data_IF_890445741417
#
_entry.id   IF_890445741417
#
_cell.length_a   1.000
_cell.length_b   1.000
_cell.length_c   1.000
_cell.angle_alpha   90.00
_cell.angle_beta   90.00
_cell.angle_gamma   90.00
#
_symmetry.space_group_name_H-M   'P 1'
#
loop_
_entity.id
_entity.type
_entity.pdbx_description
1 polymer ?
#
# COMPACT_ATOMS: atom_id res chain seq x y z
N UNK A 1 10.11 65.01 32.14
CA UNK A 1 9.10 64.29 32.53
C UNK A 1 9.87 63.15 32.28
N UNK A 2 10.79 62.39 32.65
CA UNK A 2 11.31 61.18 32.61
C UNK A 2 10.44 59.91 33.01
N UNK A 3 10.45 59.03 32.08
CA UNK A 3 9.48 58.19 32.19
C UNK A 3 10.21 56.89 31.90
N UNK A 4 10.69 56.14 32.36
CA UNK A 4 11.06 54.58 32.64
C UNK A 4 11.57 54.03 31.85
N UNK A 5 12.67 54.07 31.21
CA UNK A 5 13.30 53.17 30.83
C UNK A 5 13.57 51.43 31.85
N UNK A 6 12.74 50.61 31.58
CA UNK A 6 12.89 49.44 32.11
C UNK A 6 13.65 48.57 31.33
N UNK A 7 14.80 47.84 32.21
CA UNK A 7 15.97 47.33 31.25
C UNK A 7 14.88 45.39 31.45
N UNK A 8 14.35 45.58 30.20
CA UNK A 8 13.87 44.22 30.17
C UNK A 8 15.25 42.91 29.99
N UNK A 9 15.55 42.36 31.12
CA UNK A 9 16.29 41.34 31.70
C UNK A 9 16.13 40.40 31.45
N UNK A 10 16.27 40.02 29.51
CA UNK A 10 16.10 38.56 28.96
C UNK A 10 17.35 37.88 29.68
N UNK A 11 16.39 36.93 30.33
CA UNK A 11 17.03 35.85 31.01
C UNK A 11 17.50 35.22 29.86
N UNK A 12 18.84 35.16 29.19
CA UNK A 12 19.59 34.43 28.89
C UNK A 12 19.78 32.62 29.85
N UNK A 13 18.43 32.22 29.52
CA UNK A 13 18.57 30.17 30.06
C UNK A 13 19.31 29.88 29.34
N UNK A 14 20.78 30.40 29.16
CA UNK A 14 21.84 29.00 29.07
C UNK A 14 21.70 27.64 29.68
N UNK A 15 19.95 27.14 29.03
CA UNK A 15 19.42 25.77 29.27
C UNK A 15 20.62 24.42 28.58
N UNK A 16 21.80 24.41 29.87
CA UNK A 16 23.07 23.61 29.50
C UNK A 16 22.54 22.56 28.78
N UNK A 17 23.21 22.72 27.42
CA UNK A 17 23.02 21.80 25.83
C UNK A 17 23.68 20.25 26.41
N UNK A 18 23.65 19.68 28.23
CA UNK A 18 23.92 18.60 28.34
C UNK A 18 23.28 17.54 27.88
N UNK A 19 23.93 16.70 27.25
CA UNK A 19 23.18 15.11 26.93
C UNK A 19 22.70 14.69 28.28
N UNK A 20 21.97 14.09 27.96
CA UNK A 20 21.26 13.51 29.48
C UNK A 20 22.11 12.02 29.55
N UNK A 21 22.32 11.63 30.41
CA UNK A 21 23.03 10.27 30.92
C UNK A 21 22.26 9.13 30.37
N UNK A 22 23.05 7.93 29.97
CA UNK A 22 22.67 7.13 29.88
C UNK A 22 21.56 6.29 31.50
N UNK A 23 21.57 6.64 32.01
CA UNK A 23 20.82 5.98 33.22
C UNK A 23 19.52 6.95 33.10
N UNK A 24 19.23 8.21 32.94
CA UNK A 24 18.66 9.05 33.08
C UNK A 24 17.39 8.64 31.18
N UNK A 25 18.47 8.37 30.64
CA UNK A 25 17.44 7.89 28.91
C UNK A 25 16.69 6.94 29.70
N UNK A 26 17.51 5.98 30.17
CA UNK A 26 16.65 4.36 31.07
C UNK A 26 15.30 4.17 31.58
N UNK A 27 15.70 5.65 32.54
CA UNK A 27 14.46 6.00 33.33
C UNK A 27 13.18 6.45 32.24
N UNK A 28 13.51 7.34 31.69
CA UNK A 28 13.13 8.15 30.71
C UNK A 28 12.27 7.51 29.89
N UNK A 29 12.92 5.78 29.23
CA UNK A 29 12.58 5.15 28.90
C UNK A 29 11.43 3.73 29.22
N UNK A 30 11.75 3.57 29.83
CA UNK A 30 10.83 2.91 31.21
C UNK A 30 9.39 3.67 31.38
N UNK A 31 9.71 4.64 31.41
CA UNK A 31 8.36 5.72 32.32
C UNK A 31 7.31 5.70 30.86
N UNK A 32 8.44 6.04 29.60
CA UNK A 32 7.69 6.13 28.22
C UNK A 32 7.07 4.88 27.43
N UNK A 33 7.34 3.75 27.79
CA UNK A 33 6.88 2.01 27.76
C UNK A 33 5.69 2.16 28.43
N UNK A 34 5.64 2.36 29.57
CA UNK A 34 4.52 2.70 30.67
C UNK A 34 3.39 3.42 30.15
N UNK A 35 3.74 4.43 29.39
CA UNK A 35 2.65 5.36 29.21
C UNK A 35 3.33 6.51 28.10
N UNK A 36 3.01 6.88 27.19
CA UNK A 36 3.29 7.28 26.29
C UNK A 36 3.00 8.91 26.09
N UNK A 37 2.17 9.42 26.91
CA UNK A 37 1.33 10.29 26.97
C UNK A 37 2.21 10.62 28.30
N UNK A 38 2.19 12.14 28.11
CA UNK A 38 3.43 12.88 29.37
C UNK A 38 2.36 14.15 29.84
N UNK A 39 2.01 13.13 30.97
CA UNK A 39 0.90 14.07 31.92
C UNK A 39 1.28 15.01 32.82
N UNK A 40 1.39 16.15 33.12
CA UNK A 40 1.78 17.83 33.72
C UNK A 40 2.76 17.51 35.31
N UNK A 41 1.58 16.44 36.00
CA UNK A 41 2.27 15.89 36.91
C UNK A 41 3.42 14.76 37.22
N UNK A 42 3.59 14.18 35.83
CA UNK A 42 4.47 12.89 35.83
C UNK A 42 5.62 13.72 35.20
N UNK A 43 5.22 14.57 34.74
CA UNK A 43 6.45 15.25 33.89
C UNK A 43 7.23 16.07 35.00
N UNK A 44 6.89 16.56 36.22
CA UNK A 44 7.19 16.98 36.99
C UNK A 44 7.82 16.30 38.53
N UNK A 45 7.11 14.99 38.31
CA UNK A 45 7.85 13.96 38.78
C UNK A 45 9.00 13.45 38.19
N UNK A 46 9.17 13.38 36.90
CA UNK A 46 10.49 12.93 36.24
C UNK A 46 11.49 14.11 36.17
N UNK A 47 11.32 14.88 36.11
CA UNK A 47 12.18 16.42 36.53
C UNK A 47 12.95 16.13 37.58
N UNK A 48 12.02 16.12 38.77
CA UNK A 48 12.63 15.95 40.47
C UNK A 48 13.39 14.76 40.45
N UNK A 49 13.02 13.57 39.71
CA UNK A 49 13.69 12.05 39.96
C UNK A 49 15.08 11.91 39.46
N UNK A 50 15.42 12.96 38.04
CA UNK A 50 16.37 12.71 37.22
C UNK A 50 16.90 14.16 37.51
N UNK A 51 16.79 14.74 38.21
CA UNK A 51 17.62 15.98 38.19
C UNK A 51 17.61 17.20 37.20
N UNK A 52 16.83 16.65 36.56
CA UNK A 52 16.29 17.36 34.84
C UNK A 52 15.75 18.26 34.80
N UNK A 53 15.67 19.60 33.54
CA UNK A 53 14.90 20.39 33.85
C UNK A 53 13.47 19.84 33.25
N UNK A 54 11.99 20.26 33.90
CA UNK A 54 10.61 19.90 33.03
C UNK A 54 10.92 20.02 31.62
N UNK A 55 11.29 20.90 30.80
CA UNK A 55 11.55 21.56 29.88
C UNK A 55 12.09 20.37 28.81
N UNK A 56 13.21 19.88 29.18
CA UNK A 56 14.59 18.82 29.22
C UNK A 56 13.21 16.97 28.77
N UNK A 57 12.29 16.99 30.00
CA UNK A 57 11.57 15.58 29.88
C UNK A 57 10.52 15.72 28.55
N UNK A 58 9.61 17.13 28.60
CA UNK A 58 9.43 17.17 27.39
C UNK A 58 9.27 17.30 26.27
N UNK A 59 10.92 17.30 25.85
CA UNK A 59 11.37 17.65 24.73
C UNK A 59 11.96 16.07 24.03
N UNK A 60 12.26 15.03 25.68
CA UNK A 60 12.75 13.84 25.10
C UNK A 60 11.54 13.38 24.46
N UNK A 61 10.33 13.49 25.89
CA UNK A 61 8.98 12.59 24.95
C UNK A 61 8.59 13.13 23.59
N UNK A 62 8.82 14.44 23.42
CA UNK A 62 7.94 14.65 21.70
C UNK A 62 9.31 13.81 21.22
N UNK A 63 10.39 14.04 21.11
CA UNK A 63 11.39 13.51 20.09
C UNK A 63 11.43 12.00 19.90
N UNK A 64 10.70 10.94 21.35
CA UNK A 64 10.53 9.81 21.47
C UNK A 64 9.38 9.58 20.28
N UNK A 65 8.32 10.30 20.90
CA UNK A 65 7.34 9.94 19.54
C UNK A 65 7.28 10.32 18.45
N UNK A 66 8.15 11.10 18.11
CA UNK A 66 8.49 11.36 16.40
C UNK A 66 9.49 10.30 15.92
N UNK A 67 10.27 9.59 16.94
CA UNK A 67 10.93 8.83 16.04
C UNK A 67 10.47 7.48 16.16
N UNK A 68 9.65 7.13 17.02
CA UNK A 68 8.86 6.27 17.14
C UNK A 68 7.53 6.23 15.91
N UNK A 69 6.89 7.58 15.53
CA UNK A 69 5.93 7.24 14.64
C UNK A 69 6.46 7.25 13.31
N UNK A 70 8.29 7.78 13.17
CA UNK A 70 9.12 7.11 11.91
C UNK A 70 8.89 5.78 11.54
N UNK A 71 9.57 4.95 13.12
CA UNK A 71 9.90 3.77 12.62
C UNK A 71 8.78 2.84 12.54
N UNK A 72 7.40 3.23 12.89
CA UNK A 72 6.31 2.06 12.76
C UNK A 72 6.11 2.98 11.18
N UNK A 73 6.15 4.19 10.78
CA UNK A 73 6.00 4.30 9.22
C UNK A 73 7.11 3.58 8.27
N UNK A 74 7.91 3.60 8.32
CA UNK A 74 9.47 2.53 7.85
C UNK A 74 8.73 1.29 8.04
N UNK A 75 8.08 0.52 9.24
CA UNK A 75 7.76 -0.94 9.45
C UNK A 75 6.38 -0.91 8.65
N UNK A 76 5.40 -0.12 8.78
CA UNK A 76 4.44 0.08 7.53
C UNK A 76 4.92 -0.07 6.32
N UNK A 77 5.82 0.70 5.66
CA UNK A 77 6.50 0.74 4.19
C UNK A 77 7.06 -0.57 4.03
N UNK A 78 7.66 -1.15 4.28
CA UNK A 78 8.48 -2.30 4.41
C UNK A 78 7.46 -3.62 3.84
N UNK A 79 6.62 -3.73 4.89
CA UNK A 79 5.36 -4.28 4.98
C UNK A 79 4.52 -4.44 3.83
N UNK A 80 4.15 -3.51 3.56
CA UNK A 80 3.51 -2.99 2.09
C UNK A 80 4.42 -3.51 0.84
N UNK A 81 5.56 -3.16 1.06
CA UNK A 81 6.40 -3.47 -0.17
C UNK A 81 6.78 -5.16 -0.26
N UNK A 82 6.93 -5.82 0.67
CA UNK A 82 6.84 -7.39 0.82
C UNK A 82 5.46 -7.58 0.01
N UNK A 83 4.58 -7.32 0.41
CA UNK A 83 3.04 -8.29 0.24
C UNK A 83 2.97 -7.19 -1.11
N UNK A 84 3.42 -6.62 -1.76
CA UNK A 84 3.48 -5.87 -3.26
C UNK A 84 4.39 -7.09 -3.98
N UNK A 85 5.98 -7.01 -3.32
CA UNK A 85 6.65 -7.90 -4.37
C UNK A 85 6.19 -9.23 -3.99
N UNK A 86 5.72 -10.35 -3.47
CA UNK A 86 4.83 -11.09 -3.20
C UNK A 86 3.81 -11.34 -4.43
N UNK A 87 2.91 -10.45 -4.21
CA UNK A 87 1.62 -10.01 -5.80
C UNK A 87 2.17 -10.40 -6.46
N UNK A 88 3.38 -9.23 -7.48
CA UNK A 88 3.52 -9.52 -8.50
C UNK A 88 4.47 -10.90 -8.64
N UNK A 89 4.56 -11.71 -7.76
CA UNK A 89 5.63 -12.79 -8.00
C UNK A 89 4.36 -14.11 -8.20
N UNK A 90 3.36 -13.73 -7.65
CA UNK A 90 2.51 -14.59 -7.98
C UNK A 90 1.54 -14.13 -9.55
N UNK A 91 1.60 -12.65 -9.73
CA UNK A 91 0.96 -12.88 -11.24
C UNK A 91 1.70 -13.21 -12.01
N UNK A 92 3.03 -12.41 -12.31
CA UNK A 92 3.99 -13.40 -13.21
C UNK A 92 4.38 -14.82 -12.92
N UNK A 93 3.60 -15.60 -11.83
CA UNK A 93 3.47 -17.12 -12.06
C UNK A 93 2.17 -17.46 -12.73
N UNK A 94 1.10 -16.70 -12.72
CA UNK A 94 -0.26 -17.20 -12.87
C UNK A 94 0.20 -16.17 -14.42
N UNK A 95 0.80 -15.73 -14.88
CA UNK A 95 0.91 -15.44 -16.52
C UNK A 95 1.43 -16.33 -17.54
N UNK A 96 2.44 -17.22 -16.71
CA UNK A 96 3.52 -18.16 -17.48
C UNK A 96 1.69 -19.45 -16.79
N UNK A 97 1.38 -19.65 -16.11
CA UNK A 97 0.48 -20.75 -16.47
C UNK A 97 -0.71 -20.54 -17.27
N UNK A 98 -1.22 -19.09 -17.44
CA UNK A 98 -2.39 -19.02 -18.62
C UNK A 98 -1.79 -18.99 -20.01
N UNK A 99 -0.51 -18.80 -20.16
CA UNK A 99 0.37 -19.05 -21.48
C UNK A 99 0.77 -20.37 -21.56
N UNK A 100 0.71 -21.07 -20.77
CA UNK A 100 1.13 -23.00 -20.96
C UNK A 100 -0.22 -23.36 -20.93
N UNK A 101 -1.44 -22.99 -20.30
CA UNK A 101 -2.86 -23.85 -20.62
C UNK A 101 -3.25 -23.43 -21.96
N UNK A 102 -3.45 -22.06 -22.02
CA UNK A 102 -3.44 -21.71 -23.55
C UNK A 102 -3.03 -21.91 -24.90
N UNK A 103 -1.14 -22.55 -24.79
CA UNK A 103 -0.56 -23.67 -25.62
C UNK A 103 -1.17 -25.38 -25.08
N UNK A 104 -1.04 -25.56 -24.62
CA UNK A 104 -2.06 -26.94 -24.69
C UNK A 104 -3.62 -27.08 -25.15
N UNK A 105 -3.73 -26.20 -24.46
CA UNK A 105 -5.97 -25.88 -25.48
C UNK A 105 -5.66 -26.04 -26.88
N UNK A 106 -4.62 -25.60 -27.39
CA UNK A 106 -4.66 -24.89 -28.92
C UNK A 106 -3.69 -26.39 -29.57
N UNK A 107 -2.78 -27.07 -28.90
CA UNK A 107 -2.67 -28.46 -29.47
C UNK A 107 -3.31 -28.91 -29.12
N UNK A 108 -4.27 -29.52 -28.55
CA UNK A 108 -5.61 -30.17 -28.63
C UNK A 108 -6.48 -29.67 -29.49
N UNK A 109 -6.88 -28.92 -29.51
CA UNK A 109 -7.63 -28.31 -30.19
C UNK A 109 -7.30 -28.46 -32.00
N UNK A 110 -5.72 -28.55 -32.14
CA UNK A 110 -5.02 -29.23 -33.57
C UNK A 110 -5.43 -30.81 -33.99
N UNK A 111 -4.83 -31.22 -32.90
CA UNK A 111 -5.14 -33.00 -32.76
C UNK A 111 -6.37 -33.18 -32.98
N UNK A 112 -7.80 -32.59 -32.53
CA UNK A 112 -8.77 -33.17 -32.51
C UNK A 112 -9.50 -32.71 -33.79
N UNK A 113 -8.71 -31.47 -34.56
CA UNK A 113 -8.59 -30.85 -36.07
C UNK A 113 -8.44 -32.42 -37.06
N UNK A 114 -7.41 -32.10 -36.81
CA UNK A 114 -6.59 -34.08 -37.71
C UNK A 114 -7.22 -34.89 -37.32
N UNK A 115 -8.03 -35.66 -36.22
CA UNK A 115 -8.62 -36.80 -36.36
C UNK A 115 -10.05 -36.73 -36.74
N UNK A 116 -10.96 -35.92 -36.91
CA UNK A 116 -12.13 -35.21 -37.39
C UNK A 116 -11.42 -35.16 -38.82
N UNK A 117 -10.26 -35.38 -39.78
CA UNK A 117 -9.64 -35.24 -41.49
C UNK A 117 -9.71 -36.38 -41.35
N UNK A 118 -9.27 -37.30 -40.42
CA UNK A 118 -8.96 -38.66 -40.97
C UNK A 118 -10.04 -39.91 -40.99
N UNK A 119 -10.96 -39.19 -40.11
CA UNK A 119 -12.06 -40.44 -40.64
C UNK A 119 -13.21 -39.72 -41.50
N UNK A 120 -12.50 -39.31 -42.78
CA UNK A 120 -13.49 -39.57 -43.71
C UNK A 120 -12.62 -40.46 -44.81
N UNK A 121 -12.85 -41.91 -44.53
CA UNK A 121 -13.27 -42.74 -45.31
C UNK A 121 -14.38 -43.09 -45.96
N UNK A 122 -14.61 -42.91 -47.73
CA UNK A 122 -16.17 -42.97 -48.08
C UNK A 122 -16.36 -45.09 -47.88
N UNK A 123 -16.89 -45.25 -46.88
CA UNK A 123 -18.04 -46.16 -47.04
C UNK A 123 -18.80 -46.48 -45.86
N UNK A 124 -20.06 -45.76 -45.46
CA UNK A 124 -21.29 -45.79 -45.23
C UNK A 124 -21.71 -46.47 -43.23
N UNK A 125 -22.25 -45.98 -42.80
CA UNK A 125 -23.60 -45.09 -42.10
C UNK A 125 -23.85 -45.21 -40.45
N UNK A 126 -23.09 -44.21 -40.19
CA UNK A 126 -23.98 -43.82 -38.11
C UNK A 126 -24.54 -43.23 -38.17
N UNK A 127 -26.09 -43.28 -37.87
CA UNK A 127 -26.96 -42.62 -37.32
C UNK A 127 -26.79 -42.24 -35.91
N UNK A 128 -26.37 -40.78 -35.44
CA UNK A 128 -26.22 -40.60 -34.26
C UNK A 128 -27.49 -39.61 -33.89
N UNK A 129 -28.64 -40.06 -33.89
CA UNK A 129 -29.99 -39.31 -33.37
C UNK A 129 -29.81 -38.75 -32.27
N UNK A 130 -30.61 -38.15 -31.72
CA UNK A 130 -30.88 -37.11 -30.27
C UNK A 130 -29.82 -36.06 -29.34
N UNK A 131 -29.93 -34.91 -29.42
CA UNK A 131 -31.32 -34.65 -29.15
C UNK A 131 -31.73 -32.95 -29.71
N UNK A 132 -32.68 -33.03 -30.54
CA UNK A 132 -33.36 -31.52 -30.54
C UNK A 132 -33.76 -30.47 -29.52
N UNK A 133 -33.48 -29.60 -29.30
CA UNK A 133 -33.66 -28.85 -28.18
C UNK A 133 -34.11 -27.67 -29.22
N UNK A 134 -34.85 -26.91 -29.36
CA UNK A 134 -35.48 -25.93 -30.58
C UNK A 134 -35.02 -24.73 -30.20
N UNK A 135 -34.50 -23.99 -31.26
CA UNK A 135 -34.30 -22.12 -31.01
C UNK A 135 -35.35 -22.30 -32.60
N UNK A 136 -36.34 -21.06 -31.92
CA UNK A 136 -37.06 -20.42 -32.39
C UNK A 136 -36.49 -18.97 -33.47
N UNK A 137 -36.82 -18.66 -34.77
CA UNK A 137 -36.30 -17.93 -35.31
C UNK A 137 -36.73 -16.63 -35.63
N UNK A 138 -35.91 -15.56 -36.07
CA UNK A 138 -36.54 -14.42 -36.53
C UNK A 138 -36.00 -13.09 -35.67
N UNK A 139 -35.28 -12.37 -35.53
CA UNK A 139 -34.60 -11.11 -36.36
C UNK A 139 -34.84 -9.83 -36.63
N UNK A 140 -33.44 -9.10 -36.76
CA UNK A 140 -33.46 -7.59 -36.74
C UNK A 140 -32.18 -7.54 -37.18
N UNK A 141 -32.30 -6.74 -38.33
CA UNK A 141 -30.77 -6.27 -38.79
C UNK A 141 -30.29 -5.00 -38.43
N UNK A 142 -29.07 -4.76 -38.28
CA UNK A 142 -28.78 -4.04 -39.18
C UNK A 142 -26.97 -3.40 -39.09
N UNK A 143 -26.11 -3.03 -39.77
CA UNK A 143 -25.02 -2.50 -40.31
C UNK A 143 -24.61 -1.43 -38.74
N UNK A 144 -23.31 -1.99 -39.05
CA UNK A 144 -21.84 -0.93 -39.40
C UNK A 144 -20.69 -0.95 -38.71
N UNK A 145 -19.73 -0.59 -39.70
CA UNK A 145 -18.06 -0.77 -39.19
C UNK A 145 -17.80 -0.53 -38.17
N UNK A 146 -16.77 -0.84 -37.56
CA UNK A 146 -16.11 -0.24 -36.61
C UNK A 146 -14.25 -0.40 -37.06
N UNK A 147 -14.13 0.44 -37.97
CA UNK A 147 -12.08 0.53 -37.94
C UNK A 147 -11.82 0.28 -36.37
N UNK A 148 -10.76 -0.34 -36.58
CA UNK A 148 -9.65 -0.82 -35.27
C UNK A 148 -9.12 0.67 -34.91
N UNK A 149 -9.22 0.50 -33.12
CA UNK A 149 -8.73 1.23 -32.17
C UNK A 149 -7.84 0.70 -31.06
N UNK A 150 -6.98 0.01 -31.21
CA UNK A 150 -6.30 -0.69 -30.42
C UNK A 150 -5.50 0.43 -29.27
N UNK A 151 -6.75 0.88 -28.26
CA UNK A 151 -6.66 1.87 -26.74
C UNK A 151 -5.90 1.07 -25.92
N UNK A 152 -5.12 0.83 -26.02
CA UNK A 152 -4.29 0.55 -24.46
C UNK A 152 -4.72 1.36 -23.51
N UNK A 153 -5.51 1.65 -22.78
CA UNK A 153 -5.75 2.66 -21.68
C UNK A 153 -5.69 2.10 -20.52
N UNK A 154 -5.11 0.13 -20.36
CA UNK A 154 -5.53 -0.04 -18.68
C UNK A 154 -4.83 0.61 -17.39
N UNK A 155 -3.48 0.87 -18.01
CA UNK A 155 -2.75 1.20 -16.91
C UNK A 155 -2.67 3.02 -16.77
N UNK A 156 -3.38 3.94 -17.08
CA UNK A 156 -3.35 5.00 -16.48
C UNK A 156 -4.44 5.21 -15.32
N UNK A 157 -5.84 4.08 -15.40
CA UNK A 157 -7.22 4.38 -14.43
C UNK A 157 -6.11 4.02 -13.03
N UNK A 158 -5.52 3.27 -12.69
CA UNK A 158 -5.02 2.73 -11.26
C UNK A 158 -3.90 4.18 -10.70
N UNK A 159 -3.14 4.75 -11.73
CA UNK A 159 -2.38 5.50 -11.19
C UNK A 159 -2.81 6.63 -10.56
N UNK A 160 -4.27 7.00 -11.55
CA UNK A 160 -4.60 8.66 -11.45
C UNK A 160 -5.58 7.99 -9.68
N UNK A 161 -5.93 7.05 -9.05
CA UNK A 161 -6.36 6.88 -7.92
C UNK A 161 -6.03 7.01 -7.10
N UNK A 162 -4.72 6.56 -7.35
CA UNK A 162 -3.65 6.29 -5.62
C UNK A 162 -3.01 7.94 -6.03
N UNK A 163 -2.72 8.62 -6.90
CA UNK A 163 -2.86 10.17 -6.64
C UNK A 163 -3.62 11.09 -5.90
N UNK A 164 -4.92 10.55 -6.15
CA UNK A 164 -5.84 11.42 -6.15
C UNK A 164 -6.29 10.91 -4.28
N UNK A 165 -5.99 9.75 -4.15
CA UNK A 165 -6.07 9.38 -2.45
C UNK A 165 -4.50 9.94 -2.08
N UNK A 166 -4.11 10.09 -2.20
CA UNK A 166 -2.35 10.41 -1.74
C UNK A 166 -2.65 11.71 -1.53
N UNK A 167 -3.21 12.82 -2.61
CA UNK A 167 -3.19 13.86 -1.92
C UNK A 167 -4.66 13.97 -1.66
N UNK A 168 -5.32 13.62 -1.06
CA UNK A 168 -6.17 13.47 -0.05
C UNK A 168 -5.42 13.77 1.88
N UNK A 169 -4.52 12.51 1.16
CA UNK A 169 -4.12 12.32 2.48
C UNK A 169 -2.85 12.97 3.30
N UNK A 170 -2.47 13.88 2.25
CA UNK A 170 -1.63 15.24 2.48
C UNK A 170 -1.76 16.27 2.37
N UNK A 171 -3.31 16.40 2.72
CA UNK A 171 -3.92 18.02 2.98
C UNK A 171 -3.90 19.15 1.92
N UNK A 172 -3.09 18.69 0.89
CA UNK A 172 -3.12 19.82 0.15
C UNK A 172 -4.40 20.05 -0.64
N UNK A 173 -4.93 21.23 -0.13
CA UNK A 173 -5.99 21.54 -1.01
C UNK A 173 -6.13 23.35 -1.12
#
# INVERSE_FOLDING_TARGET
>A
MDFFQTPSKRHQFHHNKKRLTQDQVKLLERSFSSNNKLEPDRKLLLSKQLGIPARQVAIWYQNKRARWKTQSLELGYNAIQVKLETALAEKRKLEKDVERLRGELKKAHELLLDLNNQTVQPNQPVICSMFSASCDQEGAASSSLQHGDDRDHGVNHGVKELEELYACLIGIQ
#
